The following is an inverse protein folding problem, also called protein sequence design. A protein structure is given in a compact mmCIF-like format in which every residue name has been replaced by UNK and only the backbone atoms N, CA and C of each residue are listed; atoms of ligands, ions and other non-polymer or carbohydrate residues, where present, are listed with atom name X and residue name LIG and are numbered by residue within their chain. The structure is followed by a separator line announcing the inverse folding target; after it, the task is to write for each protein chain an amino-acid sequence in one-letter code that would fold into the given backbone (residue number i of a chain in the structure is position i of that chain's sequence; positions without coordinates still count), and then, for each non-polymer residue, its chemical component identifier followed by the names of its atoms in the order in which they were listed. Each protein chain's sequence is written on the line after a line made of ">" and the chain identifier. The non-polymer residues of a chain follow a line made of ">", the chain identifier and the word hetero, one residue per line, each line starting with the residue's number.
data_IF_123491595434
#
_entry.id   IF_123491595434
#
_cell.length_a   1.000
_cell.length_b   1.000
_cell.length_c   1.000
_cell.angle_alpha   90.00
_cell.angle_beta   90.00
_cell.angle_gamma   90.00
#
_symmetry.space_group_name_H-M   'P 1'
#
loop_
_entity.id
_entity.type
_entity.pdbx_description
1 polymer ?
#
# COMPACT_ATOMS: atom_id res chain seq x y z
N UNK A 1 -6.72 0.15 13.77
CA UNK A 1 -6.16 0.51 12.76
C UNK A 1 -5.13 1.89 12.97
N UNK A 2 -3.81 1.95 12.30
CA UNK A 2 -3.00 3.25 12.26
C UNK A 2 -3.93 4.26 11.13
N UNK A 3 -4.19 3.50 10.19
CA UNK A 3 -5.52 4.23 9.57
C UNK A 3 -4.77 5.29 8.52
N UNK A 4 -3.70 5.79 8.36
CA UNK A 4 -2.89 6.69 7.73
C UNK A 4 -0.98 5.81 8.07
N UNK A 5 -1.44 4.58 7.67
CA UNK A 5 0.32 3.89 7.87
C UNK A 5 1.24 4.33 6.92
N UNK A 6 1.13 5.65 6.31
CA UNK A 6 2.20 5.29 4.93
C UNK A 6 3.24 5.81 4.83
N UNK A 7 4.46 5.66 4.43
CA UNK A 7 5.98 5.78 4.37
C UNK A 7 5.98 6.96 5.32
N UNK A 8 5.38 8.32 5.08
CA UNK A 8 5.94 9.26 5.59
C UNK A 8 5.87 9.41 6.99
N UNK A 9 4.70 8.91 7.89
CA UNK A 9 4.46 8.53 9.12
C UNK A 9 5.30 7.46 9.50
N UNK A 10 6.55 6.54 9.33
CA UNK A 10 7.44 6.11 10.03
C UNK A 10 9.02 6.93 9.74
N UNK A 11 9.25 7.27 11.27
CA UNK A 11 10.70 7.74 11.74
C UNK A 11 11.62 6.64 11.93
N UNK A 12 12.62 6.61 11.09
CA UNK A 12 13.66 5.83 11.37
C UNK A 12 15.41 6.86 11.53
N UNK A 13 16.15 5.95 12.08
CA UNK A 13 17.62 6.76 12.82
C UNK A 13 18.41 5.27 12.31
N UNK A 14 19.08 5.47 11.86
CA UNK A 14 20.17 4.72 11.96
C UNK A 14 20.04 3.24 10.98
N UNK A 15 19.44 3.66 10.15
CA UNK A 15 17.78 1.98 9.53
C UNK A 15 16.83 1.49 10.17
N UNK A 16 17.20 1.83 11.43
CA UNK A 16 15.96 0.95 12.65
C UNK A 16 14.73 1.93 12.52
N UNK A 17 13.56 1.79 12.64
CA UNK A 17 12.02 1.98 12.81
C UNK A 17 12.17 2.35 14.04
N UNK A 18 12.13 3.68 14.69
CA UNK A 18 12.38 4.18 15.96
C UNK A 18 11.14 4.70 16.30
N UNK A 19 10.00 4.94 15.64
CA UNK A 19 8.53 5.59 15.58
C UNK A 19 7.31 5.06 14.59
N UNK A 20 6.56 5.54 14.83
CA UNK A 20 5.33 5.10 13.99
C UNK A 20 4.50 6.33 14.35
N UNK A 21 3.75 7.66 13.90
CA UNK A 21 3.65 9.15 14.00
C UNK A 21 2.16 9.18 13.33
N UNK A 22 1.28 10.22 13.91
CA UNK A 22 0.23 10.88 13.61
C UNK A 22 -1.23 9.47 12.46
N UNK A 23 -1.60 8.98 13.40
CA UNK A 23 -2.52 7.92 13.29
C UNK A 23 -3.49 8.64 13.28
N UNK A 24 -4.49 8.45 12.11
CA UNK A 24 -5.98 8.74 11.83
C UNK A 24 -6.78 7.22 12.17
N UNK A 25 -7.02 6.84 13.55
CA UNK A 25 -7.10 5.40 13.31
C UNK A 25 -8.97 5.16 13.60
N UNK A 26 -8.81 4.08 12.33
CA UNK A 26 -10.04 3.22 11.85
C UNK A 26 -10.52 2.06 12.61
N UNK A 27 -11.36 1.68 12.09
CA UNK A 27 -12.29 0.48 12.80
C UNK A 27 -12.06 -0.53 11.25
N UNK A 28 -11.35 -1.88 10.98
CA UNK A 28 -11.57 -2.73 9.93
C UNK A 28 -10.95 -3.70 9.80
N UNK A 29 -9.99 -4.77 8.83
CA UNK A 29 -9.44 -5.03 8.56
C UNK A 29 -8.01 -4.84 8.75
N UNK A 30 -7.42 -5.57 9.58
CA UNK A 30 -5.71 -5.36 9.91
C UNK A 30 -4.98 -5.02 8.72
N UNK A 31 -5.38 -5.94 7.27
CA UNK A 31 -4.48 -6.02 6.49
C UNK A 31 -4.60 -4.49 5.34
N UNK A 32 -5.27 -3.65 5.81
CA UNK A 32 -5.80 -2.51 5.57
C UNK A 32 -4.19 -1.04 5.06
N UNK A 33 -3.64 -1.66 6.88
CA UNK A 33 -2.33 -0.60 7.17
C UNK A 33 -1.29 -1.50 6.24
N UNK A 34 -1.25 -2.66 6.33
CA UNK A 34 0.09 -3.04 5.32
C UNK A 34 -0.53 -2.64 3.96
N UNK A 35 -1.86 -2.68 3.47
CA UNK A 35 -1.74 -2.37 1.59
C UNK A 35 -1.92 -0.72 1.85
N UNK A 36 -2.13 0.27 2.69
CA UNK A 36 -1.85 1.47 2.35
C UNK A 36 0.00 1.80 2.65
N UNK A 37 0.62 1.45 3.61
CA UNK A 37 1.87 1.62 3.88
C UNK A 37 2.56 0.81 2.14
N UNK A 38 2.00 0.01 1.70
CA UNK A 38 2.36 -0.52 0.23
C UNK A 38 2.07 0.42 -0.77
N UNK A 39 1.14 0.73 -0.70
CA UNK A 39 0.39 2.12 -1.99
C UNK A 39 1.57 3.13 -1.56
N UNK A 40 1.63 3.69 -0.61
CA UNK A 40 2.12 5.01 0.07
C UNK A 40 3.23 6.15 -0.62
N UNK A 41 3.82 4.65 -1.92
CA UNK A 41 4.79 5.54 -2.61
C UNK A 41 4.67 4.52 -3.68
N UNK A 42 4.73 5.06 -5.18
CA UNK A 42 4.97 4.44 -6.67
C UNK A 42 5.87 3.46 -6.31
N UNK A 43 7.22 3.62 -5.75
CA UNK A 43 8.36 3.02 -5.97
C UNK A 43 7.84 1.33 -5.42
N UNK A 44 8.67 0.58 -5.68
CA UNK A 44 8.02 -0.91 -5.57
C UNK A 44 7.04 -1.22 -5.32
N UNK A 45 6.14 -1.30 -5.95
CA UNK A 45 4.61 -1.84 -6.21
C UNK A 45 4.52 -3.14 -7.05
N UNK A 46 5.01 -4.19 -6.46
CA UNK A 46 5.40 -5.34 -7.04
C UNK A 46 5.13 -6.55 -6.26
N UNK A 47 4.56 -7.36 -7.60
CA UNK A 47 4.48 -8.94 -6.27
C UNK A 47 5.69 -9.37 -5.23
N UNK A 48 6.69 -8.94 -5.45
CA UNK A 48 7.97 -9.55 -4.73
C UNK A 48 7.75 -8.96 -3.72
N UNK A 49 8.11 -7.54 -3.22
CA UNK A 49 7.50 -6.88 -2.41
C UNK A 49 6.58 -6.80 -1.28
N UNK A 50 4.93 -7.12 -1.91
CA UNK A 50 4.17 -7.71 -0.95
C UNK A 50 3.94 -8.93 -0.73
N UNK A 51 4.32 -9.58 -1.55
CA UNK A 51 4.54 -11.09 -1.17
C UNK A 51 5.96 -11.33 -0.02
N UNK A 52 6.78 -10.64 0.29
CA UNK A 52 7.98 -10.41 0.80
C UNK A 52 7.11 -9.71 2.66
N UNK A 53 6.46 -8.86 2.35
CA UNK A 53 5.57 -8.51 3.53
C UNK A 53 4.41 -9.31 4.10
N UNK A 54 3.67 -9.53 3.49
CA UNK A 54 2.53 -10.76 3.44
C UNK A 54 3.37 -12.03 4.39
N UNK A 55 4.68 -12.91 3.95
CA UNK A 55 5.45 -13.63 4.46
C UNK A 55 5.49 -13.45 5.97
N UNK A 56 6.27 -12.28 6.39
CA UNK A 56 6.22 -11.63 7.82
C UNK A 56 4.63 -11.23 8.57
N UNK A 57 3.76 -11.44 7.68
CA UNK A 57 2.43 -10.64 8.19
C UNK A 57 1.94 -11.87 9.12
N UNK A 58 1.35 -11.17 10.40
CA UNK A 58 0.60 -12.34 11.21
C UNK A 58 -0.64 -12.32 10.75
N UNK A 59 -1.09 -11.54 9.31
CA UNK A 59 -2.61 -11.72 8.77
C UNK A 59 -2.06 -11.76 7.55
N UNK A 60 -3.31 -12.98 7.45
CA UNK A 60 -3.09 -13.83 5.98
C UNK A 60 -4.29 -13.38 5.25
N UNK A 61 -3.99 -13.24 3.33
CA UNK A 61 -4.77 -13.16 2.65
C UNK A 61 -4.17 -13.98 1.55
N UNK A 62 -5.35 -14.71 0.81
CA UNK A 62 -5.40 -15.48 -0.52
C UNK A 62 -4.53 -14.28 -1.68
N UNK A 63 -3.68 -14.46 -2.56
CA UNK A 63 -3.59 -13.46 -3.61
C UNK A 63 -4.33 -12.51 -4.25
N UNK A 64 -5.67 -13.56 -4.68
CA UNK A 64 -6.60 -12.63 -5.19
C UNK A 64 -7.43 -11.69 -4.38
N UNK A 65 -7.49 -12.15 -3.01
CA UNK A 65 -8.25 -11.07 -2.30
C UNK A 65 -7.46 -10.36 -2.17
N UNK A 66 -5.70 -10.32 -1.71
CA UNK A 66 -4.86 -9.47 -1.73
C UNK A 66 -4.69 -8.31 -2.54
N UNK A 67 -4.87 -8.57 -3.87
CA UNK A 67 -4.66 -7.78 -5.48
C UNK A 67 -5.85 -6.96 -5.07
N UNK A 68 -7.10 -7.34 -5.23
CA UNK A 68 -7.80 -6.90 -5.19
C UNK A 68 -8.12 -5.62 -4.39
N UNK A 69 -7.63 -5.73 -2.91
CA UNK A 69 -7.26 -4.40 -1.81
C UNK A 69 -6.18 -3.78 -2.50
N UNK A 70 -5.08 -4.26 -3.12
CA UNK A 70 -4.32 -3.78 -3.57
C UNK A 70 -4.27 -2.20 -4.74
N UNK A 71 -5.84 -2.91 -5.50
CA UNK A 71 -6.08 -1.78 -6.71
C UNK A 71 -7.28 -0.84 -5.74
N UNK A 72 -7.77 -1.43 -4.85
CA UNK A 72 -8.77 -0.21 -3.56
C UNK A 72 -7.36 0.73 -3.37
N UNK A 73 -6.33 0.31 -2.55
CA UNK A 73 -5.87 0.78 -2.10
C UNK A 73 -4.73 1.91 -2.78
N UNK A 74 -4.48 1.51 -4.38
CA UNK A 74 -4.11 2.18 -4.77
C UNK A 74 -5.00 3.65 -5.90
N UNK A 75 -6.19 3.13 -5.76
CA UNK A 75 -7.36 3.89 -6.03
C UNK A 75 -7.43 5.08 -5.51
N UNK A 76 -7.26 4.87 -4.10
CA UNK A 76 -7.44 6.00 -3.17
C UNK A 76 -6.10 7.00 -2.76
N UNK A 77 -4.93 6.42 -3.33
CA UNK A 77 -3.79 6.97 -3.26
C UNK A 77 -3.63 7.95 -4.23
N UNK A 78 -4.58 7.70 -5.61
CA UNK A 78 -4.04 8.25 -7.01
C UNK A 78 -5.16 9.50 -6.72
N UNK A 79 -6.21 9.42 -5.66
CA UNK A 79 -6.47 10.76 -5.37
C UNK A 79 -6.04 11.72 -4.69
N UNK A 80 -5.23 10.81 -3.76
CA UNK A 80 -4.22 11.55 -2.84
C UNK A 80 -3.21 12.34 -3.13
N UNK A 81 -2.65 11.97 -4.61
CA UNK A 81 -1.48 12.23 -5.18
C UNK A 81 -1.88 13.43 -5.89
N UNK A 82 -2.67 13.51 -6.84
CA UNK A 82 -3.46 14.31 -7.32
C UNK A 82 -3.08 15.65 -6.89
N UNK A 83 -3.81 15.74 -5.61
CA UNK A 83 -3.48 17.07 -4.42
C UNK A 83 -2.14 17.06 -4.24
N UNK A 84 -1.46 16.39 -3.66
CA UNK A 84 -0.47 16.42 -2.84
C UNK A 84 1.13 16.24 -3.46
N UNK A 85 1.27 15.67 -4.51
CA UNK A 85 2.18 15.16 -5.61
C UNK A 85 1.79 14.59 -6.39
N UNK A 86 1.27 15.90 -7.38
CA UNK A 86 1.03 15.16 -8.50
C UNK A 86 2.38 15.17 -10.17
N UNK A 87 3.23 15.09 -9.75
CA UNK A 87 4.21 14.25 -10.13
C UNK A 87 4.95 13.00 -10.48
N UNK A 88 3.87 12.39 -9.28
CA UNK A 88 4.39 10.84 -9.07
C UNK A 88 2.93 10.09 -9.96
N UNK A 89 2.02 10.98 -10.60
CA UNK A 89 1.02 10.47 -10.79
C UNK A 89 1.32 9.66 -12.13
N UNK A 90 2.11 9.49 -13.10
CA UNK A 90 2.22 8.70 -14.02
C UNK A 90 2.72 7.05 -13.52
N UNK A 91 3.82 6.96 -12.63
CA UNK A 91 4.11 6.13 -11.81
C UNK A 91 2.83 5.07 -11.17
N UNK A 92 2.07 6.07 -10.32
CA UNK A 92 0.95 5.24 -9.51
C UNK A 92 0.17 4.97 -10.84
N UNK A 93 -0.26 5.60 -11.94
CA UNK A 93 -0.93 5.01 -13.42
C UNK A 93 -0.43 3.64 -13.83
N UNK A 94 0.98 3.49 -13.88
CA UNK A 94 1.70 2.16 -14.43
C UNK A 94 1.59 1.38 -13.60
N UNK A 95 1.65 1.61 -12.22
CA UNK A 95 1.42 0.64 -11.47
C UNK A 95 0.06 0.48 -11.06
N UNK A 96 -1.05 0.82 -11.21
CA UNK A 96 -2.66 0.82 -11.49
C UNK A 96 -3.04 -0.25 -12.76
N UNK A 97 -2.35 0.18 -13.17
CA UNK A 97 -2.46 -0.75 -14.97
C UNK A 97 -2.07 -2.30 -14.87
N UNK A 98 -0.69 -2.34 -14.07
CA UNK A 98 -0.15 -3.87 -13.25
C UNK A 98 -1.13 -4.09 -12.84
N UNK A 99 -1.48 -4.00 -11.94
CA UNK A 99 -1.94 -4.53 -10.50
C UNK A 99 -3.76 -4.95 -10.98
N UNK A 100 -4.29 -4.27 -11.88
CA UNK A 100 -5.90 -4.18 -12.62
C UNK A 100 -5.23 -5.75 -13.73
N UNK A 101 -4.27 -5.73 -14.48
CA UNK A 101 -3.98 -6.74 -15.17
C UNK A 101 -3.80 -8.27 -14.56
N UNK A 102 -3.45 -7.73 -13.20
CA UNK A 102 -3.41 -9.47 -12.37
C UNK A 102 -4.46 -9.73 -11.25
N UNK A 103 -5.95 -8.57 -11.44
CA UNK A 103 -6.97 -9.29 -10.95
C UNK A 103 -7.78 -9.45 -11.94
N UNK A 104 -7.85 -9.18 -13.07
CA UNK A 104 -8.10 -9.22 -14.12
C UNK A 104 -7.73 -10.75 -14.70
N UNK A 105 -6.87 -11.53 -14.29
CA UNK A 105 -6.13 -12.57 -15.31
C UNK A 105 -6.49 -13.69 -13.78
N UNK A 106 -7.02 -13.13 -12.81
CA UNK A 106 -7.32 -14.40 -12.23
C UNK A 106 -9.05 -14.04 -11.81
N UNK A 107 -9.97 -13.67 -12.81
CA UNK A 107 -11.17 -13.90 -13.19
C UNK A 107 -11.67 -15.16 -14.13
#
# INVERSE_FOLDING_TARGET
>A
MHGDLGFHNFIFQENELHGVIDPLPVLGDPIYDLIYAFCSTPEDLTKETIGYAMKQCVFHKNDRDLYEEIVIGLYLRIDTCLRHHPKDLEDYLEAWRYWMGEVEVTL
#
